data_IF_114232340491
#
_entry.id   IF_114232340491
#
_cell.length_a   1.000
_cell.length_b   1.000
_cell.length_c   1.000
_cell.angle_alpha   90.00
_cell.angle_beta   90.00
_cell.angle_gamma   90.00
#
_symmetry.space_group_name_H-M   'P 1'
#
loop_
_entity.id
_entity.type
_entity.pdbx_description
1 polymer ?
#
# COMPACT_ATOMS: atom_id res chain seq x y z
N UNK A 1 -12.06 0.54 12.86
CA UNK A 1 -11.17 -0.48 12.95
C UNK A 1 -10.65 0.14 12.03
N UNK A 2 -9.49 0.04 11.30
CA UNK A 2 -8.70 0.21 10.27
C UNK A 2 -8.63 -1.03 9.57
N UNK A 3 -8.83 -1.43 8.46
CA UNK A 3 -8.93 -2.91 7.94
C UNK A 3 -7.72 -2.79 7.51
N UNK A 4 -6.80 -4.11 7.02
CA UNK A 4 -5.56 -4.40 6.59
C UNK A 4 -5.81 -3.96 5.39
N UNK A 5 -6.34 -3.71 4.65
CA UNK A 5 -7.02 -3.30 3.45
C UNK A 5 -5.80 -1.74 3.05
N UNK A 6 -5.88 -0.69 3.90
CA UNK A 6 -5.37 0.13 4.25
C UNK A 6 -4.26 0.37 3.94
N UNK A 7 -3.09 -0.67 4.28
CA UNK A 7 -1.55 -0.49 4.71
C UNK A 7 -1.34 -1.41 3.84
N UNK A 8 -2.28 -2.46 2.99
CA UNK A 8 -1.59 -2.63 1.46
C UNK A 8 -1.81 -1.70 0.32
N UNK A 9 -3.20 -0.99 0.13
CA UNK A 9 -3.15 -0.10 -0.75
C UNK A 9 -2.23 1.18 -0.32
N UNK A 10 -2.16 1.87 0.03
CA UNK A 10 -2.07 3.10 0.39
C UNK A 10 -0.21 3.02 1.08
N UNK A 11 0.45 2.21 1.15
CA UNK A 11 1.89 1.88 1.63
C UNK A 11 2.10 0.93 0.39
N UNK A 12 2.09 -0.52 0.65
CA UNK A 12 2.73 -1.96 -0.03
C UNK A 12 2.33 -1.89 -1.26
N UNK A 13 1.27 -1.64 -1.82
CA UNK A 13 1.10 -1.53 -3.77
C UNK A 13 1.59 -0.71 -4.12
N UNK A 14 1.02 0.67 -3.67
CA UNK A 14 1.77 1.95 -4.59
C UNK A 14 2.80 2.06 -4.46
N UNK A 15 3.95 1.51 -3.28
CA UNK A 15 5.23 1.75 -3.49
C UNK A 15 5.81 1.16 -4.79
N UNK A 16 5.44 -0.27 -4.73
CA UNK A 16 5.82 -1.05 -5.76
C UNK A 16 6.29 -0.78 -6.97
N UNK A 17 4.97 0.06 -7.77
CA UNK A 17 5.16 0.72 -8.92
C UNK A 17 6.41 1.83 -8.88
N UNK A 18 6.85 2.32 -7.88
CA UNK A 18 7.75 3.41 -8.00
C UNK A 18 9.23 3.06 -7.75
N UNK A 19 9.35 2.10 -6.67
CA UNK A 19 10.60 1.09 -7.08
C UNK A 19 10.70 0.11 -8.39
N UNK A 20 10.08 -0.22 -9.13
CA UNK A 20 10.08 -0.65 -10.05
C UNK A 20 10.89 0.06 -11.15
N UNK A 21 9.97 1.48 -11.76
CA UNK A 21 10.04 2.48 -12.27
C UNK A 21 11.59 3.09 -11.98
N UNK A 22 11.93 3.94 -10.66
CA UNK A 22 13.35 4.30 -9.79
C UNK A 22 14.22 3.12 -10.57
N UNK A 23 14.36 1.98 -10.52
CA UNK A 23 15.60 1.04 -11.10
C UNK A 23 15.66 0.67 -12.47
N UNK A 24 14.74 1.04 -13.33
CA UNK A 24 14.19 0.57 -14.59
C UNK A 24 14.66 1.86 -15.74
N UNK A 25 14.53 3.00 -14.77
CA UNK A 25 14.69 4.55 -15.72
C UNK A 25 15.46 5.72 -15.13
N UNK A 26 16.00 5.51 -13.88
CA UNK A 26 17.14 5.93 -13.34
C UNK A 26 18.54 4.70 -13.03
N UNK A 27 19.52 5.72 -13.52
CA UNK A 27 20.76 5.35 -13.18
C UNK A 27 21.01 5.02 -12.22
N UNK A 28 22.36 4.67 -11.71
CA UNK A 28 22.82 4.09 -10.02
C UNK A 28 23.61 5.53 -10.01
N UNK A 29 23.92 6.64 -10.48
CA UNK A 29 24.87 7.61 -10.69
C UNK A 29 23.74 8.85 -10.57
N UNK A 30 22.34 8.86 -10.69
CA UNK A 30 21.29 9.38 -10.89
C UNK A 30 21.43 10.03 -9.29
N UNK A 31 21.11 11.52 -8.81
CA UNK A 31 21.32 11.89 -7.93
C UNK A 31 19.50 11.46 -7.16
N UNK A 32 18.67 11.10 -7.81
CA UNK A 32 17.37 10.98 -7.41
C UNK A 32 17.26 9.87 -6.76
N UNK A 33 17.88 9.01 -7.58
CA UNK A 33 17.95 7.36 -7.42
C UNK A 33 19.06 6.98 -6.17
N UNK A 34 19.97 7.94 -6.12
CA UNK A 34 20.72 7.32 -4.81
C UNK A 34 20.18 7.93 -3.65
N UNK A 35 19.16 9.53 -3.62
CA UNK A 35 17.93 9.81 -2.76
C UNK A 35 16.82 9.12 -2.14
N UNK A 36 16.20 8.18 -3.29
CA UNK A 36 15.42 6.87 -2.66
C UNK A 36 15.61 5.76 -2.64
N UNK A 37 16.82 5.43 -2.82
CA UNK A 37 17.37 4.22 -2.90
C UNK A 37 17.30 3.45 -1.22
N UNK A 38 17.54 4.01 -0.42
CA UNK A 38 17.05 3.95 1.10
C UNK A 38 15.71 3.61 1.34
N UNK A 39 14.72 4.14 0.72
CA UNK A 39 13.23 4.37 1.13
C UNK A 39 12.79 3.15 0.12
N UNK A 40 13.12 2.76 0.07
CA UNK A 40 12.48 1.45 -0.89
C UNK A 40 13.36 0.06 -0.28
N UNK A 41 14.20 0.68 0.47
CA UNK A 41 14.73 -1.07 0.96
C UNK A 41 13.72 -1.94 1.59
N UNK A 42 13.93 -3.05 1.21
CA UNK A 42 13.11 -4.70 1.15
C UNK A 42 11.40 -4.61 0.64
N UNK A 43 11.09 -3.22 0.22
CA UNK A 43 9.90 -2.98 -0.23
C UNK A 43 9.56 -4.39 -1.35
N UNK A 44 10.15 -4.98 -2.40
CA UNK A 44 9.74 -5.67 -3.22
C UNK A 44 9.78 -7.07 -2.75
N UNK A 45 11.27 -6.93 -1.92
CA UNK A 45 11.06 -8.78 -1.01
C UNK A 45 9.48 -8.83 -0.19
N UNK A 46 9.25 -7.96 0.85
CA UNK A 46 7.93 -8.24 1.52
C UNK A 46 6.94 -8.31 0.89
N UNK A 47 6.62 -7.64 -0.36
CA UNK A 47 5.63 -7.42 -1.53
C UNK A 47 5.30 -8.81 -2.27
N UNK A 48 6.45 -9.69 -2.56
CA UNK A 48 6.74 -11.06 -3.09
C UNK A 48 6.34 -11.87 -2.16
N UNK A 49 6.87 -11.89 -0.58
CA UNK A 49 6.44 -12.63 0.41
C UNK A 49 5.11 -12.35 0.80
N UNK A 50 4.23 -11.08 0.64
CA UNK A 50 2.50 -10.67 0.94
C UNK A 50 2.16 -11.54 -0.43
N UNK A 51 2.24 -11.53 -1.39
CA UNK A 51 1.44 -12.07 -2.37
C UNK A 51 1.56 -13.79 -2.36
N UNK A 52 2.60 -14.01 -1.60
CA UNK A 52 2.42 -15.55 -1.20
C UNK A 52 1.95 -16.54 -0.44
N UNK A 53 2.24 -15.30 0.88
CA UNK A 53 1.85 -16.09 2.09
C UNK A 53 0.32 -15.26 2.82
N UNK A 54 0.03 -14.06 2.73
CA UNK A 54 -0.53 -13.05 2.84
C UNK A 54 -1.81 -13.07 2.16
N UNK A 55 -1.69 -12.51 0.76
CA UNK A 55 -2.74 -12.23 0.20
C UNK A 55 -3.10 -12.78 -0.63
N UNK A 56 -2.32 -13.69 -0.97
CA UNK A 56 -2.70 -15.04 -2.04
C UNK A 56 -3.79 -16.18 -2.03
N UNK A 57 -4.44 -16.25 -2.40
CA UNK A 57 -5.67 -17.68 -2.24
C UNK A 57 -5.79 -18.50 -1.15
N UNK A 58 -6.62 -18.26 -0.05
CA UNK A 58 -5.89 -19.08 1.31
C UNK A 58 -6.78 -20.79 0.82
N UNK A 59 -6.42 -21.77 1.21
CA UNK A 59 -7.09 -23.20 1.31
C UNK A 59 -7.12 -23.02 2.45
N UNK A 60 -8.31 -23.72 3.60
CA UNK A 60 -8.14 -24.45 4.80
C UNK A 60 -7.77 -25.34 4.37
N UNK A 61 -6.47 -26.13 5.21
CA UNK A 61 -6.44 -27.06 5.21
C UNK A 61 -7.60 -28.14 5.86
N UNK A 62 -7.56 -29.20 5.56
CA UNK A 62 -8.84 -30.21 6.64
C UNK A 62 -8.35 -30.25 7.87
N UNK A 63 -7.24 -30.35 8.26
CA UNK A 63 -6.56 -30.24 9.71
C UNK A 63 -6.76 -29.08 10.83
N UNK A 64 -7.28 -27.88 9.56
CA UNK A 64 -7.88 -26.47 10.73
C UNK A 64 -6.02 -25.82 10.32
N UNK A 65 -5.10 -25.81 10.35
CA UNK A 65 -3.37 -25.35 10.23
C UNK A 65 -3.80 -23.80 8.96
N UNK A 66 -3.25 -23.05 9.04
CA UNK A 66 -3.10 -22.15 8.58
C UNK A 66 -1.68 -21.91 7.53
N UNK A 67 -1.62 -22.17 6.15
CA UNK A 67 -0.23 -22.31 5.64
C UNK A 67 -0.27 -20.83 4.73
N UNK A 68 -1.21 -20.36 4.19
CA UNK A 68 -1.46 -19.37 3.28
C UNK A 68 -2.54 -18.72 2.87
N UNK A 69 -3.31 -17.33 2.78
CA UNK A 69 -4.10 -16.47 2.54
C UNK A 69 -4.73 -16.14 4.06
N UNK A 70 -3.76 -16.11 4.49
CA UNK A 70 -3.49 -15.15 6.31
C UNK A 70 -4.98 -14.14 5.99
N UNK A 71 -4.76 -13.48 5.05
CA UNK A 71 -6.00 -12.54 4.74
C UNK A 71 -7.42 -12.80 4.60
N UNK A 72 -7.51 -14.21 4.06
CA UNK A 72 -8.76 -14.48 3.67
C UNK A 72 -9.44 -15.38 4.71
N UNK A 73 -8.90 -15.79 5.86
CA UNK A 73 -8.72 -16.66 6.58
C UNK A 73 -9.22 -15.95 8.23
N UNK A 74 -8.77 -15.21 8.37
CA UNK A 74 -8.61 -14.07 9.89
C UNK A 74 -9.29 -13.11 9.22
N UNK A 75 -9.68 -11.90 8.09
CA UNK A 75 -10.28 -10.87 8.43
C UNK A 75 -11.80 -11.24 7.80
N UNK A 76 -13.18 -10.73 7.91
CA UNK A 76 -14.16 -10.75 7.93
C UNK A 76 -14.36 -10.61 6.30
N UNK A 77 -13.90 -9.90 5.17
CA UNK A 77 -13.79 -9.83 4.03
C UNK A 77 -13.22 -11.04 3.65
N UNK A 78 -12.63 -11.79 3.51
CA UNK A 78 -12.44 -13.20 3.07
C UNK A 78 -11.98 -13.16 1.77
N UNK A 79 -12.29 -13.86 1.11
CA UNK A 79 -12.41 -14.05 -0.62
C UNK A 79 -12.68 -12.86 -1.39
N UNK A 80 -13.32 -12.10 -0.32
CA UNK A 80 -13.80 -10.16 -1.15
C UNK A 80 -12.63 -9.73 -0.93
N UNK A 81 -11.37 -9.81 0.21
CA UNK A 81 -10.45 -8.63 0.22
C UNK A 81 -10.20 -8.08 -0.71
N UNK A 82 -9.40 -9.02 -1.92
CA UNK A 82 -8.72 -8.78 -3.05
C UNK A 82 -9.58 -7.61 -3.30
N UNK A 83 -10.72 -7.54 -3.82
CA UNK A 83 -11.75 -7.20 -4.89
C UNK A 83 -11.76 -5.78 -3.88
N UNK A 84 -12.20 -5.38 -2.90
CA UNK A 84 -12.29 -5.03 -2.40
C UNK A 84 -11.54 -3.92 -2.16
N UNK A 85 -9.90 -4.04 -1.67
CA UNK A 85 -8.76 -3.32 -2.23
C UNK A 85 -8.43 -2.55 -3.54
N UNK A 86 -8.93 -3.24 -4.35
CA UNK A 86 -9.25 -3.09 -6.04
C UNK A 86 -10.56 -1.87 -5.87
N UNK A 87 -11.62 -1.94 -5.29
CA UNK A 87 -12.85 -0.86 -5.25
C UNK A 87 -12.18 0.22 -4.60
N UNK A 88 -11.22 0.43 -3.64
CA UNK A 88 -10.92 1.33 -2.61
C UNK A 88 -9.35 2.10 -3.58
N UNK A 89 -9.37 1.24 -4.05
CA UNK A 89 -7.97 1.91 -4.99
C UNK A 89 -8.46 3.01 -6.46
N UNK A 90 -9.69 2.38 -6.70
CA UNK A 90 -10.51 3.64 -7.81
C UNK A 90 -10.47 5.26 -7.51
N UNK A 91 -10.51 5.11 -6.33
CA UNK A 91 -10.82 6.56 -5.19
C UNK A 91 -9.42 7.26 -5.04
N UNK A 92 -7.96 6.21 -5.21
CA UNK A 92 -6.81 6.63 -4.86
C UNK A 92 -6.10 7.79 -5.87
N UNK A 93 -5.40 8.83 -4.61
CA UNK A 93 -5.20 9.80 -5.55
C UNK A 93 -3.27 10.47 -4.92
N UNK A 94 -2.67 10.05 -5.37
CA UNK A 94 -1.43 10.47 -4.91
C UNK A 94 -1.20 12.00 -3.98
N UNK A 95 -1.97 12.54 -4.65
CA UNK A 95 -1.44 14.49 -4.35
C UNK A 95 -2.21 14.01 -3.11
N UNK A 96 -3.01 13.60 -2.44
CA UNK A 96 -3.91 13.47 -1.56
C UNK A 96 -3.00 12.39 0.19
N UNK A 97 -2.13 11.97 -0.48
CA UNK A 97 -1.14 11.35 0.79
C UNK A 97 -0.21 12.20 1.55
N UNK A 98 -0.26 13.59 0.96
CA UNK A 98 0.83 14.05 1.53
C UNK A 98 -0.14 14.87 2.92
N UNK A 99 0.62 14.54 3.95
CA UNK A 99 0.24 14.57 5.57
C UNK A 99 -0.77 16.11 5.79
N UNK A 100 -0.56 17.13 5.39
CA UNK A 100 -1.21 18.16 5.64
C UNK A 100 -2.76 17.87 4.62
N UNK A 101 -2.35 17.07 3.15
CA UNK A 101 -3.91 17.28 2.43
C UNK A 101 -4.67 16.25 3.29
N UNK A 102 -4.04 15.17 3.72
CA UNK A 102 -4.77 14.24 4.28
C UNK A 102 -5.72 14.12 5.43
N UNK A 103 -5.21 15.76 6.48
CA UNK A 103 -5.36 16.11 7.52
C UNK A 103 -6.81 16.72 7.56
N UNK A 104 -6.55 18.01 6.03
CA UNK A 104 -7.54 18.58 5.73
C UNK A 104 -8.52 18.06 5.28
N UNK A 105 -8.47 16.98 4.28
CA UNK A 105 -9.53 16.43 3.78
C UNK A 105 -10.23 15.09 4.41
N UNK A 106 -9.39 15.11 5.87
CA UNK A 106 -10.39 14.72 6.88
C UNK A 106 -10.95 15.38 8.07
N UNK A 107 -10.97 16.60 8.11
CA UNK A 107 -11.51 17.89 9.01
C UNK A 107 -10.74 17.33 10.12
N UNK A 108 -9.84 17.12 10.00
CA UNK A 108 -8.82 17.27 11.22
C UNK A 108 -8.02 18.45 11.74
N UNK A 109 -7.91 18.95 10.46
CA UNK A 109 -7.21 19.97 10.14
C UNK A 109 -7.94 21.30 9.71
N UNK A 110 -7.58 22.44 9.70
CA UNK A 110 -7.91 23.59 9.56
C UNK A 110 -7.04 23.60 8.08
N UNK A 111 -7.46 23.75 6.87
CA UNK A 111 -6.45 24.37 5.87
C UNK A 111 -6.37 26.13 5.84
N UNK A 112 -4.96 26.42 6.44
CA UNK A 112 -4.38 27.67 6.73
C UNK A 112 -4.55 28.20 5.26
N UNK A 113 -5.65 28.64 4.19
CA UNK A 113 -5.67 29.32 2.98
C UNK A 113 -4.93 30.62 3.57
N UNK A 114 -4.37 31.08 2.72
CA UNK A 114 -3.34 32.77 3.00
C UNK A 114 -4.81 33.56 1.90
N UNK A 115 -5.91 33.27 2.62
CA UNK A 115 -6.57 34.68 1.67
C UNK A 115 -6.20 35.80 2.92
N UNK A 116 -5.70 36.67 2.01
CA UNK A 116 -5.64 38.42 2.63
C UNK A 116 -4.46 38.62 1.97
N UNK A 117 -4.99 39.08 0.36
CA UNK A 117 -4.13 39.84 -0.32
C UNK A 117 -5.18 40.33 -1.68
#
# INVERSE_FOLDING_TARGET
>A
MRSPMCCRINTHACMEPFVIAANRQLSLLHPIHRLLKPHFRKTLHINAVARQIVVGSGDQRKNGDIFRGIHEVTYASSKYNMEMSSKAYKSWNFTEFALPNDLVKRYVMHGNSPVNN
#
